data_IF_574432783042
#
_entry.id   IF_574432783042
#
_cell.length_a   1.000
_cell.length_b   1.000
_cell.length_c   1.000
_cell.angle_alpha   90.00
_cell.angle_beta   90.00
_cell.angle_gamma   90.00
#
_symmetry.space_group_name_H-M   'P 1'
#
loop_
_entity.id
_entity.type
_entity.pdbx_description
1 polymer ?
#
# COMPACT_ATOMS: atom_id res chain seq x y z
N UNK A 1 -8.03 -42.96 20.90
CA UNK A 1 -8.26 -41.57 20.73
C UNK A 1 -9.43 -41.35 20.11
N UNK A 2 -10.57 -40.31 20.12
CA UNK A 2 -11.74 -40.69 19.56
C UNK A 2 -11.53 -39.48 18.28
N UNK A 3 -11.71 -40.29 17.24
CA UNK A 3 -11.24 -39.47 16.12
C UNK A 3 -12.31 -38.81 15.58
N UNK A 4 -12.44 -37.34 16.21
CA UNK A 4 -13.55 -36.51 15.89
C UNK A 4 -13.08 -36.04 14.84
N UNK A 5 -14.59 -36.36 13.40
CA UNK A 5 -14.82 -36.50 12.08
C UNK A 5 -14.84 -34.59 11.87
N UNK A 6 -15.41 -33.72 12.68
CA UNK A 6 -15.49 -32.51 12.67
C UNK A 6 -14.15 -31.94 12.39
N UNK A 7 -12.85 -32.06 13.50
CA UNK A 7 -11.60 -31.87 13.52
C UNK A 7 -11.24 -32.35 12.37
N UNK A 8 -11.33 -33.32 12.03
CA UNK A 8 -10.78 -33.70 10.55
C UNK A 8 -10.59 -32.85 9.31
N UNK A 9 -12.43 -32.62 9.38
CA UNK A 9 -12.84 -31.88 8.28
C UNK A 9 -12.26 -30.40 8.39
N UNK A 10 -12.22 -29.67 9.63
CA UNK A 10 -12.29 -28.40 9.43
C UNK A 10 -10.16 -27.89 9.87
N UNK A 11 -9.54 -29.28 9.55
CA UNK A 11 -8.13 -29.12 9.26
C UNK A 11 -8.33 -29.48 7.80
N UNK A 12 -8.65 -30.36 7.05
CA UNK A 12 -8.23 -30.65 6.12
C UNK A 12 -9.27 -29.26 5.19
N UNK A 13 -10.36 -28.50 5.25
CA UNK A 13 -10.60 -27.69 5.31
C UNK A 13 -10.03 -26.17 4.79
N UNK A 14 -9.15 -26.32 6.58
CA UNK A 14 -7.90 -25.30 6.38
C UNK A 14 -7.28 -25.64 5.67
N UNK A 15 -6.29 -26.52 5.64
CA UNK A 15 -5.47 -26.70 4.69
C UNK A 15 -5.56 -26.61 3.43
N UNK A 16 -7.12 -27.10 2.97
CA UNK A 16 -7.50 -26.84 1.38
C UNK A 16 -7.64 -24.95 1.15
N UNK A 17 -7.86 -24.12 2.18
CA UNK A 17 -7.54 -22.76 1.96
C UNK A 17 -6.50 -22.39 2.14
N UNK A 18 -5.52 -22.69 2.81
CA UNK A 18 -4.11 -22.13 2.53
C UNK A 18 -3.28 -22.79 1.85
N UNK A 19 -3.55 -23.99 1.13
CA UNK A 19 -2.91 -24.22 -0.04
C UNK A 19 -3.61 -24.13 -1.21
N UNK A 20 -4.68 -23.36 -0.96
CA UNK A 20 -5.69 -22.74 -2.26
C UNK A 20 -4.56 -21.89 -2.96
N UNK A 21 -4.16 -21.72 -4.69
CA UNK A 21 -3.24 -21.29 -4.65
C UNK A 21 -4.06 -19.43 -5.61
N UNK A 22 -4.29 -18.84 -4.43
CA UNK A 22 -5.05 -17.10 -4.73
C UNK A 22 -4.78 -16.80 -3.93
N UNK A 23 -4.94 -15.29 -4.69
CA UNK A 23 -4.82 -13.67 -3.34
C UNK A 23 -5.27 -13.99 -1.74
N UNK A 24 -6.59 -14.89 -1.75
CA UNK A 24 -6.84 -14.78 -0.21
C UNK A 24 -6.28 -15.05 0.64
N UNK A 25 -6.02 -16.63 0.24
CA UNK A 25 -5.06 -17.29 0.93
C UNK A 25 -3.54 -16.78 1.60
N UNK A 26 -3.08 -16.35 -0.07
CA UNK A 26 -1.45 -15.61 0.97
C UNK A 26 -2.12 -14.28 1.70
N UNK A 27 -2.81 -13.74 1.43
CA UNK A 27 -2.97 -12.41 2.52
C UNK A 27 -3.48 -12.74 3.40
N UNK A 28 -4.06 -14.32 3.77
CA UNK A 28 -4.11 -14.66 5.46
C UNK A 28 -3.11 -15.32 5.94
N UNK A 29 -1.32 -14.85 5.62
CA UNK A 29 -0.64 -15.97 6.23
C UNK A 29 0.56 -15.07 6.11
N UNK A 30 1.08 -14.69 7.10
CA UNK A 30 2.55 -14.11 7.54
C UNK A 30 3.33 -15.06 7.61
N UNK A 31 4.43 -14.76 7.14
CA UNK A 31 5.79 -15.53 7.20
C UNK A 31 7.38 -14.66 7.13
N UNK A 32 7.34 -13.65 6.39
CA UNK A 32 8.83 -12.98 6.76
C UNK A 32 9.93 -13.22 6.68
N UNK A 33 10.13 -14.49 5.25
CA UNK A 33 10.94 -14.66 4.98
C UNK A 33 11.72 -14.17 3.77
N UNK A 34 13.05 -13.92 4.08
CA UNK A 34 14.10 -13.06 3.03
C UNK A 34 13.99 -14.09 1.33
N UNK A 35 13.95 -13.70 0.58
CA UNK A 35 13.04 -13.95 -0.73
C UNK A 35 15.04 -13.83 -1.78
N UNK A 36 15.43 -13.12 -1.06
CA UNK A 36 17.39 -13.20 -1.93
C UNK A 36 17.45 -12.13 -2.42
N UNK A 37 17.96 -11.62 -3.50
CA UNK A 37 18.31 -10.40 -4.09
C UNK A 37 17.71 -10.10 -5.08
N UNK A 38 17.02 -10.97 -6.26
CA UNK A 38 16.52 -11.19 -7.36
C UNK A 38 14.92 -11.67 -7.07
N UNK A 39 14.21 -11.57 -8.17
CA UNK A 39 12.80 -12.08 -8.23
C UNK A 39 12.97 -12.76 -9.21
N UNK A 40 12.91 -14.58 -9.02
CA UNK A 40 12.77 -15.60 -9.76
C UNK A 40 12.12 -15.30 -10.82
N UNK A 41 12.22 -15.92 -11.76
CA UNK A 41 11.16 -16.41 -13.28
C UNK A 41 10.36 -17.25 -12.48
N UNK A 42 10.63 -17.99 -11.62
CA UNK A 42 9.09 -19.05 -10.65
C UNK A 42 8.01 -18.03 -9.87
N UNK A 43 8.91 -17.03 -9.41
CA UNK A 43 7.77 -16.02 -8.90
C UNK A 43 6.75 -15.21 -9.68
N UNK A 44 7.97 -14.55 -10.87
CA UNK A 44 7.11 -14.11 -11.82
C UNK A 44 5.86 -14.30 -12.34
N UNK A 45 6.33 -15.77 -12.90
CA UNK A 45 5.05 -16.51 -12.97
C UNK A 45 3.60 -16.51 -12.37
N UNK A 46 4.37 -17.03 -11.10
CA UNK A 46 3.53 -17.13 -9.58
C UNK A 46 2.56 -16.21 -9.50
N UNK A 47 3.18 -14.57 -9.64
CA UNK A 47 2.66 -13.35 -9.84
C UNK A 47 1.76 -13.07 -10.97
N UNK A 48 2.34 -13.40 -11.97
CA UNK A 48 1.36 -12.83 -13.13
C UNK A 48 0.31 -14.11 -13.58
N UNK A 49 0.00 -15.53 -13.38
CA UNK A 49 -1.00 -16.19 -12.84
C UNK A 49 -1.86 -15.97 -11.73
N UNK A 50 -1.78 -15.13 -10.54
CA UNK A 50 -2.36 -15.32 -9.75
C UNK A 50 -1.84 -16.26 -8.64
N UNK A 51 -1.77 -16.99 -8.65
CA UNK A 51 -1.13 -18.31 -7.46
C UNK A 51 -0.73 -17.62 -6.45
N UNK A 52 0.45 -17.17 -6.62
CA UNK A 52 1.33 -16.97 -5.74
C UNK A 52 2.13 -17.41 -5.04
N UNK A 53 2.53 -18.78 -5.53
CA UNK A 53 3.13 -20.15 -4.65
C UNK A 53 4.58 -19.49 -4.42
N UNK A 54 4.63 -20.31 -3.16
CA UNK A 54 5.94 -19.60 -2.29
C UNK A 54 5.91 -18.16 -2.27
N UNK A 55 4.99 -17.27 -2.23
CA UNK A 55 4.92 -15.97 -1.62
C UNK A 55 3.92 -15.50 -0.40
N UNK A 56 4.22 -14.63 0.36
CA UNK A 56 3.34 -14.93 1.92
C UNK A 56 4.05 -13.24 2.25
N UNK A 57 2.58 -12.78 3.31
CA UNK A 57 2.62 -11.84 3.65
C UNK A 57 4.15 -11.20 4.54
N UNK A 58 4.38 -10.43 4.21
CA UNK A 58 5.69 -10.61 5.07
C UNK A 58 7.33 -11.06 4.21
N UNK A 59 6.56 -11.72 3.43
CA UNK A 59 8.25 -12.16 2.62
C UNK A 59 9.06 -10.43 2.24
N UNK A 60 10.26 -10.88 1.55
CA UNK A 60 11.06 -9.64 1.55
C UNK A 60 12.23 -9.85 0.14
N UNK A 61 12.10 -8.97 -0.38
CA UNK A 61 13.22 -8.78 -1.95
C UNK A 61 14.21 -8.21 -0.93
N UNK A 62 15.82 -8.09 -1.39
CA UNK A 62 16.54 -7.48 -0.40
C UNK A 62 17.59 -6.48 -1.96
N UNK A 63 17.42 -5.65 -2.17
CA UNK A 63 17.89 -4.79 -3.42
C UNK A 63 18.56 -3.27 -2.99
N UNK A 64 19.54 -3.54 -3.28
CA UNK A 64 20.45 -1.87 -2.82
C UNK A 64 20.32 -1.67 -1.64
N UNK A 65 20.10 -3.01 -0.84
CA UNK A 65 20.59 -2.37 0.76
C UNK A 65 19.53 -2.50 1.32
N UNK A 66 17.62 -2.06 0.50
CA UNK A 66 16.48 -1.78 1.06
C UNK A 66 15.88 -3.55 1.16
N UNK A 67 14.97 -3.71 2.31
CA UNK A 67 14.29 -4.94 1.80
C UNK A 67 12.73 -3.94 1.46
N UNK A 68 12.29 -5.17 0.54
CA UNK A 68 11.10 -4.88 -0.01
C UNK A 68 9.97 -5.55 0.07
N UNK A 69 9.00 -5.66 1.22
CA UNK A 69 8.12 -6.22 1.74
C UNK A 69 7.18 -6.61 0.66
N UNK A 70 6.36 -7.68 1.14
CA UNK A 70 5.14 -8.13 0.01
C UNK A 70 4.08 -8.12 1.28
N UNK A 71 3.32 -6.68 0.84
CA UNK A 71 2.48 -6.05 1.76
C UNK A 71 0.76 -6.47 1.69
N UNK A 72 0.47 -7.36 0.18
CA UNK A 72 -1.07 -7.91 -0.13
C UNK A 72 -0.76 -8.16 -1.06
N UNK A 73 -1.92 -9.26 -1.43
CA UNK A 73 -1.92 -9.95 -3.07
C UNK A 73 -3.01 -9.24 -3.58
N UNK A 74 -3.33 -8.80 -4.78
CA UNK A 74 -4.28 -8.61 -5.58
C UNK A 74 -5.47 -7.57 -5.18
N UNK A 75 -4.63 -6.55 -4.15
CA UNK A 75 -5.21 -5.40 -3.24
C UNK A 75 -6.00 -4.84 -4.41
N UNK A 76 -5.24 -4.15 -5.34
CA UNK A 76 -6.27 -3.15 -6.33
C UNK A 76 -6.92 -3.94 -7.55
N UNK A 77 -6.75 -5.19 -7.69
CA UNK A 77 -7.92 -6.17 -8.67
C UNK A 77 -9.09 -5.53 -9.10
N UNK A 78 -9.72 -5.64 -9.80
CA UNK A 78 -10.93 -5.17 -10.00
C UNK A 78 -11.18 -3.64 -9.68
N UNK A 79 -10.16 -2.73 -9.44
CA UNK A 79 -10.71 -1.58 -9.10
C UNK A 79 -10.27 -0.57 -10.06
N UNK A 80 -10.50 0.59 -10.00
CA UNK A 80 -10.19 1.65 -10.98
C UNK A 80 -11.07 2.30 -11.89
N UNK A 81 -10.45 2.87 -12.60
CA UNK A 81 -11.17 3.02 -14.26
C UNK A 81 -9.89 3.96 -15.24
N UNK A 82 -9.85 3.52 -15.75
CA UNK A 82 -9.78 1.53 -16.45
C UNK A 82 -9.46 0.78 -15.02
N UNK A 83 -10.15 -0.59 -15.20
CA UNK A 83 -10.05 -1.56 -14.41
C UNK A 83 -9.14 -2.03 -13.94
N UNK A 84 -8.02 -2.72 -13.48
CA UNK A 84 -7.07 -3.58 -13.08
C UNK A 84 -7.22 -4.70 -13.26
N UNK A 85 -6.73 -5.47 -14.11
CA UNK A 85 -6.74 -6.47 -14.31
C UNK A 85 -5.50 -7.80 -14.13
N UNK A 86 -4.87 -7.40 -13.82
CA UNK A 86 -3.54 -8.12 -13.48
C UNK A 86 -3.73 -8.17 -12.14
N UNK A 87 -2.83 -9.83 -11.94
CA UNK A 87 -2.58 -10.17 -10.73
C UNK A 87 -1.34 -9.37 -10.29
N UNK A 88 -1.13 -9.16 -8.92
CA UNK A 88 -0.30 -8.42 -8.22
C UNK A 88 0.14 -8.32 -6.96
N UNK A 89 1.47 -8.45 -6.69
CA UNK A 89 1.78 -7.84 -5.12
C UNK A 89 2.03 -6.79 -5.04
N UNK A 90 1.58 -5.97 -3.89
CA UNK A 90 1.83 -4.57 -3.27
C UNK A 90 3.04 -4.77 -2.33
N UNK A 91 4.00 -3.74 -2.96
CA UNK A 91 5.45 -4.09 -1.55
C UNK A 91 5.67 -2.43 -1.04
N UNK A 92 5.79 -2.78 -0.28
CA UNK A 92 6.21 -1.64 0.52
C UNK A 92 8.09 -1.49 1.22
N UNK A 93 8.75 -0.46 0.80
CA UNK A 93 9.76 -0.62 1.58
C UNK A 93 10.03 -0.87 3.20
N UNK A 94 10.72 -1.62 3.67
CA UNK A 94 10.81 -1.41 4.91
C UNK A 94 11.12 -0.27 5.65
N UNK A 95 11.81 0.70 5.35
CA UNK A 95 12.21 1.70 5.76
C UNK A 95 11.83 3.46 4.61
N UNK A 96 12.21 4.17 5.08
CA UNK A 96 12.27 5.48 4.18
C UNK A 96 12.85 5.39 3.12
N UNK A 97 12.92 5.53 1.78
CA UNK A 97 13.68 5.85 0.42
C UNK A 97 14.39 7.09 0.29
N UNK A 98 13.94 7.91 0.93
CA UNK A 98 14.52 9.50 1.23
C UNK A 98 13.53 9.99 1.97
N UNK A 99 13.98 11.53 2.38
CA UNK A 99 13.37 12.75 2.87
C UNK A 99 12.71 14.14 1.61
N UNK A 100 11.32 14.08 2.17
CA UNK A 100 10.91 15.06 1.00
C UNK A 100 10.16 15.71 1.68
N UNK A 101 9.26 16.88 1.48
CA UNK A 101 8.04 18.13 1.60
C UNK A 101 6.87 17.41 0.83
N UNK A 102 6.02 17.68 1.64
CA UNK A 102 4.27 17.35 0.77
C UNK A 102 4.60 18.71 -0.24
N UNK A 103 4.50 19.94 0.17
CA UNK A 103 4.71 21.69 -0.63
C UNK A 103 5.68 21.98 -0.46
N UNK A 104 6.38 23.05 -0.82
CA UNK A 104 7.17 23.94 -0.61
C UNK A 104 6.57 25.14 0.65
N UNK A 105 5.36 25.32 0.38
CA UNK A 105 4.59 26.24 1.42
C UNK A 105 3.71 25.48 2.49
N UNK A 106 3.04 25.74 3.37
CA UNK A 106 2.10 24.92 4.24
C UNK A 106 0.86 25.10 3.51
N UNK A 107 0.45 24.92 2.87
CA UNK A 107 -0.75 24.66 1.49
C UNK A 107 -0.75 23.26 1.34
N UNK A 108 -1.77 22.79 1.42
CA UNK A 108 -2.70 21.73 0.94
C UNK A 108 -3.94 21.89 -0.03
N UNK A 109 -3.55 23.03 -1.13
CA UNK A 109 -4.57 23.28 -1.89
C UNK A 109 -4.80 22.24 -3.39
N UNK A 110 -5.75 21.79 -3.37
CA UNK A 110 -5.42 20.50 -4.52
C UNK A 110 -5.27 19.11 -4.20
N UNK A 111 -5.27 19.47 -2.38
CA UNK A 111 -5.14 17.63 -1.79
C UNK A 111 -3.79 17.28 -2.22
N UNK A 112 -3.51 15.96 -2.26
CA UNK A 112 -2.72 15.27 -2.77
C UNK A 112 -2.23 15.41 -3.79
N UNK A 113 -3.05 14.84 -4.72
CA UNK A 113 -3.11 14.85 -6.40
C UNK A 113 -2.44 16.60 -6.92
N UNK A 114 -2.89 17.59 -5.95
CA UNK A 114 -2.08 18.94 -6.53
C UNK A 114 -1.15 19.15 -5.81
N UNK A 115 -0.20 18.55 -4.78
CA UNK A 115 0.75 18.43 -3.97
C UNK A 115 2.03 18.37 -5.29
N UNK A 116 3.34 19.25 -4.63
CA UNK A 116 4.99 18.83 -4.86
C UNK A 116 5.10 17.42 -4.59
N UNK A 117 4.72 16.69 -3.61
CA UNK A 117 5.03 15.40 -3.39
C UNK A 117 4.46 14.23 -4.91
N UNK A 118 3.39 14.21 -5.07
CA UNK A 118 2.66 13.93 -6.27
C UNK A 118 3.17 13.66 -7.31
N UNK A 119 3.19 15.09 -7.72
CA UNK A 119 3.60 16.05 -9.06
C UNK A 119 4.91 16.03 -9.06
N UNK A 120 6.11 15.64 -8.50
CA UNK A 120 7.01 15.73 -8.78
C UNK A 120 8.45 14.61 -7.67
N UNK A 121 7.95 15.05 -6.46
CA UNK A 121 8.27 14.40 -5.39
C UNK A 121 8.69 13.16 -5.73
N UNK A 122 7.92 12.26 -6.08
CA UNK A 122 8.00 10.65 -5.90
C UNK A 122 8.19 10.48 -7.42
N UNK A 123 8.71 10.80 -7.90
CA UNK A 123 9.75 10.85 -9.86
C UNK A 123 10.76 9.63 -8.94
N UNK A 124 11.35 10.25 -7.79
CA UNK A 124 12.73 9.78 -7.39
C UNK A 124 12.00 8.36 -6.97
N UNK A 125 11.26 8.63 -5.96
CA UNK A 125 10.87 6.77 -5.81
C UNK A 125 10.23 6.13 -7.13
N UNK A 126 9.66 6.77 -8.15
CA UNK A 126 9.46 5.78 -9.03
C UNK A 126 10.98 5.15 -9.87
N UNK A 127 11.94 6.31 -9.63
CA UNK A 127 13.32 5.66 -10.12
C UNK A 127 13.50 5.09 -9.57
N UNK A 128 14.12 4.88 -8.41
CA UNK A 128 14.57 4.08 -7.27
C UNK A 128 13.70 2.44 -7.54
N UNK A 129 12.65 2.69 -7.93
CA UNK A 129 11.52 1.27 -7.67
C UNK A 129 11.82 0.60 -9.30
N UNK A 130 12.15 1.83 -10.73
CA UNK A 130 12.38 0.77 -11.71
C UNK A 130 13.84 0.22 -12.01
N UNK A 131 14.67 1.21 -11.03
CA UNK A 131 15.47 0.26 -11.10
C UNK A 131 16.16 -0.67 -10.64
N UNK A 132 15.22 -1.41 -9.88
CA UNK A 132 15.14 -2.40 -8.56
C UNK A 132 14.07 -3.33 -9.53
N UNK A 133 13.28 -3.57 -10.09
CA UNK A 133 11.70 -4.14 -10.30
C UNK A 133 11.95 -4.23 -12.04
N UNK A 134 12.26 -3.14 -12.52
CA UNK A 134 12.30 -2.80 -13.96
C UNK A 134 10.84 -2.59 -14.71
N UNK A 135 10.59 -3.30 -15.71
CA UNK A 135 9.26 -3.61 -16.11
C UNK A 135 8.28 -3.87 -15.79
N UNK A 136 8.01 -4.28 -14.17
CA UNK A 136 7.03 -5.25 -13.52
C UNK A 136 6.31 -4.22 -12.36
N UNK A 137 6.50 -3.01 -12.97
CA UNK A 137 5.93 -2.02 -12.33
C UNK A 137 4.42 -1.72 -12.92
N UNK A 138 3.42 -2.05 -12.09
CA UNK A 138 2.17 -2.24 -12.64
C UNK A 138 1.33 -0.85 -12.51
N UNK A 139 1.30 -0.38 -13.76
CA UNK A 139 0.32 1.25 -13.53
C UNK A 139 -1.68 0.27 -13.59
N UNK A 140 -1.70 1.30 -12.10
CA UNK A 140 -3.14 0.59 -12.12
C UNK A 140 -3.62 2.55 -11.44
N UNK A 141 -4.80 2.45 -11.50
CA UNK A 141 -5.99 4.21 -11.39
C UNK A 141 -6.16 3.59 -9.59
N UNK A 142 -5.99 4.99 -9.15
CA UNK A 142 -6.22 5.29 -7.70
C UNK A 142 -7.26 6.57 -8.05
N UNK A 143 -8.20 6.52 -6.52
CA UNK A 143 -9.09 8.16 -6.77
C UNK A 143 -8.77 8.41 -5.59
N UNK A 144 -8.58 9.91 -5.91
CA UNK A 144 -7.78 10.79 -4.77
C UNK A 144 -8.62 11.97 -5.11
N UNK A 145 -9.13 12.16 -3.99
CA UNK A 145 -9.88 13.58 -3.58
C UNK A 145 -8.64 14.75 -3.61
N UNK A 146 -9.32 15.40 -3.97
CA UNK A 146 -8.63 17.15 -4.76
C UNK A 146 -8.53 17.77 -3.15
N UNK A 147 -9.31 18.05 -1.88
CA UNK A 147 -9.10 18.63 -1.24
C UNK A 147 -10.14 18.53 -0.19
N UNK A 148 -9.50 19.21 1.36
CA UNK A 148 -10.54 18.72 2.60
C UNK A 148 -11.27 20.31 2.37
N UNK A 149 -12.72 20.58 2.34
CA UNK A 149 -13.18 21.79 2.74
C UNK A 149 -13.75 21.43 4.11
N UNK A 150 -14.28 22.37 4.98
CA UNK A 150 -15.39 22.19 6.24
C UNK A 150 -15.08 21.04 6.68
N UNK A 151 -14.17 19.93 6.78
CA UNK A 151 -13.83 18.92 7.34
C UNK A 151 -13.93 17.41 6.80
N UNK A 152 -14.62 17.88 5.30
CA UNK A 152 -14.80 17.06 4.25
C UNK A 152 -14.13 17.03 3.42
N UNK A 153 -13.87 15.61 2.72
CA UNK A 153 -13.01 15.25 1.19
C UNK A 153 -14.35 16.35 0.41
N UNK A 154 -13.47 16.88 -0.72
CA UNK A 154 -14.23 17.63 -1.67
C UNK A 154 -13.80 17.18 -2.93
N UNK A 155 -14.26 16.82 -4.00
CA UNK A 155 -14.18 16.45 -5.18
C UNK A 155 -12.99 15.26 -5.24
N UNK A 156 -13.35 14.46 -6.23
CA UNK A 156 -11.89 13.60 -6.63
C UNK A 156 -12.10 13.04 -8.02
N UNK A 157 -10.79 12.70 -8.32
CA UNK A 157 -11.11 12.16 -9.55
C UNK A 157 -9.43 10.93 -9.43
N UNK A 158 -9.91 9.78 -10.63
CA UNK A 158 -9.39 8.60 -11.09
C UNK A 158 -7.93 9.41 -11.65
N UNK A 159 -6.35 8.91 -10.73
CA UNK A 159 -5.37 9.39 -10.99
C UNK A 159 -4.06 8.11 -11.28
N UNK A 160 -3.61 8.20 -12.53
CA UNK A 160 -2.81 6.98 -12.90
C UNK A 160 -2.25 6.56 -11.82
N UNK A 161 -1.60 5.51 -11.13
CA UNK A 161 -0.38 5.28 -10.30
C UNK A 161 0.31 4.47 -10.51
N UNK A 162 1.68 4.28 -10.37
CA UNK A 162 3.04 3.70 -10.18
C UNK A 162 3.34 2.82 -8.82
N UNK A 163 3.79 4.48 -8.15
CA UNK A 163 4.45 4.48 -6.61
C UNK A 163 3.74 5.80 -6.25
N UNK A 164 2.90 5.26 -5.28
CA UNK A 164 1.95 6.54 -4.21
C UNK A 164 2.50 6.22 -2.53
N UNK A 165 1.98 7.50 -2.01
CA UNK A 165 2.31 7.22 -0.49
C UNK A 165 0.81 6.17 -0.28
N UNK A 166 1.32 6.21 1.04
CA UNK A 166 -0.14 4.98 1.84
C UNK A 166 -0.77 6.05 2.41
N UNK A 167 -2.22 5.72 2.33
CA UNK A 167 -3.42 6.52 3.46
C UNK A 167 -3.36 5.90 4.63
N UNK A 168 -4.07 6.46 5.78
CA UNK A 168 -4.45 5.92 6.92
C UNK A 168 -5.04 4.75 6.90
N UNK A 169 -5.55 4.41 6.33
CA UNK A 169 -6.58 2.97 6.10
C UNK A 169 -5.68 2.27 5.65
N UNK A 170 -5.00 2.08 4.61
CA UNK A 170 -4.11 1.26 4.45
C UNK A 170 -3.00 0.96 5.50
N UNK A 171 -2.52 2.18 6.31
CA UNK A 171 -2.11 1.41 7.35
C UNK A 171 -2.31 1.14 8.38
N UNK A 172 -3.34 1.90 8.99
CA UNK A 172 -4.43 1.52 10.33
C UNK A 172 -5.68 0.63 10.20
N UNK A 173 -6.27 0.18 9.02
CA UNK A 173 -7.50 0.38 8.99
C UNK A 173 -9.10 1.04 8.92
N UNK A 174 -8.27 2.15 9.59
CA UNK A 174 -9.31 3.35 9.16
C UNK A 174 -8.80 4.78 9.41
N UNK A 175 -9.84 5.83 8.38
CA UNK A 175 -9.38 7.12 8.88
C UNK A 175 -9.15 7.76 10.49
N UNK A 176 -8.20 8.36 11.00
CA UNK A 176 -7.66 8.64 12.11
C UNK A 176 -7.81 10.04 12.13
N UNK A 177 -6.81 10.57 11.56
CA UNK A 177 -7.25 12.24 11.40
C UNK A 177 -8.06 12.78 9.93
N UNK A 178 -7.66 12.08 8.89
CA UNK A 178 -8.55 12.02 7.64
C UNK A 178 -9.86 12.75 8.00
N UNK A 179 -10.61 13.45 7.12
CA UNK A 179 -11.80 13.75 7.40
C UNK A 179 -12.60 12.65 6.50
N UNK A 180 -11.67 11.93 6.27
CA UNK A 180 -12.73 10.65 4.88
C UNK A 180 -13.87 10.63 5.17
N UNK A 181 -15.09 11.67 3.98
CA UNK A 181 -16.20 10.61 3.79
C UNK A 181 -16.16 10.62 2.36
N UNK A 182 -16.04 9.08 2.67
CA UNK A 182 -16.36 8.81 0.91
C UNK A 182 -18.13 9.37 0.53
N UNK A 183 -18.06 10.33 0.46
CA UNK A 183 -19.49 11.06 -0.15
C UNK A 183 -19.98 10.32 -1.59
N UNK A 184 -20.93 10.93 -1.45
CA UNK A 184 -22.00 10.13 -2.80
C UNK A 184 -21.65 10.21 -3.81
N UNK A 185 -20.34 10.68 -4.08
CA UNK A 185 -19.57 10.90 -5.35
C UNK A 185 -18.64 10.01 -5.40
N UNK A 186 -17.93 8.75 -4.30
CA UNK A 186 -17.04 7.93 -4.99
C UNK A 186 -18.00 7.15 -5.56
N UNK A 187 -16.97 6.81 -6.57
CA UNK A 187 -17.38 5.12 -7.46
C UNK A 187 -17.28 3.95 -7.15
N UNK A 188 -18.55 3.41 -7.20
CA UNK A 188 -18.90 1.97 -7.03
C UNK A 188 -17.72 0.68 -6.57
N UNK A 189 -16.67 1.15 -7.66
CA UNK A 189 -15.59 0.11 -7.71
C UNK A 189 -14.26 0.72 -6.89
N UNK A 190 -14.36 1.84 -6.54
CA UNK A 190 -13.51 2.29 -5.23
C UNK A 190 -13.99 1.42 -4.13
N UNK A 191 -12.70 0.54 -3.55
CA UNK A 191 -12.55 -0.02 -2.74
C UNK A 191 -10.92 0.05 -1.89
N UNK A 192 -10.62 0.68 -2.53
CA UNK A 192 -8.94 0.03 -2.23
C UNK A 192 -8.63 0.54 -1.14
N UNK A 193 -8.84 2.13 -0.91
CA UNK A 193 -8.16 2.52 0.42
C UNK A 193 -9.15 2.74 1.89
N UNK A 194 -9.94 1.50 1.62
CA UNK A 194 -10.98 1.01 2.59
C UNK A 194 -10.51 -0.14 3.57
N UNK A 195 -9.48 -0.73 3.19
CA UNK A 195 -8.92 -1.95 3.77
C UNK A 195 -7.05 -1.88 4.61
N UNK A 196 -7.06 -2.02 5.31
CA UNK A 196 -5.94 -2.26 5.94
C UNK A 196 -4.86 -2.81 5.22
N UNK A 197 -3.47 -2.92 4.74
CA UNK A 197 -2.66 -3.44 4.10
C UNK A 197 -2.24 -4.69 5.15
N UNK A 198 -3.01 -6.08 4.42
CA UNK A 198 -2.40 -7.26 5.22
C UNK A 198 -1.01 -7.37 5.97
N UNK A 199 0.21 -6.95 5.46
CA UNK A 199 1.29 -6.34 6.31
C UNK A 199 1.03 -5.60 7.62
N UNK A 200 0.60 -5.34 8.08
CA UNK A 200 0.20 -4.33 8.66
C UNK A 200 -0.81 -4.77 9.69
N UNK A 201 -1.72 -5.36 9.16
CA UNK A 201 -2.55 -6.60 10.14
C UNK A 201 -1.92 -7.20 11.15
N UNK A 202 -1.07 -8.17 10.02
CA UNK A 202 -0.57 -9.60 10.99
C UNK A 202 0.94 -9.08 11.29
N UNK A 203 1.82 -7.73 10.69
CA UNK A 203 2.85 -7.49 11.62
C UNK A 203 2.52 -5.80 12.22
N UNK A 204 1.72 -5.73 12.82
CA UNK A 204 2.10 -3.98 13.42
C UNK A 204 2.89 -2.96 13.69
N UNK A 205 4.64 -4.35 14.30
CA UNK A 205 6.13 -3.85 14.30
C UNK A 205 6.24 -2.83 12.65
N UNK A 206 5.74 -3.50 11.86
CA UNK A 206 6.33 -2.59 10.43
C UNK A 206 5.91 -1.57 10.32
N UNK A 207 4.66 -0.88 10.92
CA UNK A 207 4.10 0.64 10.68
C UNK A 207 5.36 1.39 12.37
N UNK A 208 5.75 0.58 13.15
CA UNK A 208 6.57 1.22 14.07
C UNK A 208 8.22 1.51 13.19
N UNK A 209 8.70 2.85 12.98
CA UNK A 209 10.22 2.87 12.23
C UNK A 209 10.31 4.41 13.37
N UNK A 210 11.98 4.28 13.56
CA UNK A 210 12.14 5.31 14.47
C UNK A 210 11.92 6.94 13.67
N UNK A 211 12.07 6.62 12.28
CA UNK A 211 11.73 7.52 11.17
C UNK A 211 10.24 8.00 11.22
N UNK A 212 9.95 8.88 10.43
CA UNK A 212 8.99 9.45 10.50
C UNK A 212 8.24 9.63 8.92
N UNK A 213 7.21 9.49 8.51
CA UNK A 213 6.88 9.17 7.34
C UNK A 213 5.72 9.57 6.78
N UNK A 214 5.85 10.19 5.27
CA UNK A 214 3.98 10.57 4.66
C UNK A 214 3.27 9.96 4.80
N UNK A 215 1.70 10.30 5.34
CA UNK A 215 1.11 9.57 4.68
C UNK A 215 0.16 11.08 3.92
N UNK A 216 -0.70 10.34 2.96
CA UNK A 216 -1.15 11.43 1.96
C UNK A 216 -2.27 11.38 1.92
N UNK A 217 -2.88 11.55 3.55
CA UNK A 217 -4.38 11.90 3.65
C UNK A 217 -4.14 13.58 4.23
N UNK A 218 -5.30 14.25 3.22
CA UNK A 218 -5.16 15.93 3.56
C UNK A 218 -6.12 15.96 4.79
N UNK A 219 -5.16 16.46 5.91
CA UNK A 219 -6.51 17.17 6.85
C UNK A 219 -6.88 18.38 7.16
N UNK A 220 -6.05 19.38 6.77
CA UNK A 220 -6.63 20.55 6.38
C UNK A 220 -6.16 21.34 5.50
N UNK A 221 -6.23 22.76 5.53
CA UNK A 221 -5.55 23.63 4.65
C UNK A 221 -4.16 23.48 4.16
N UNK A 222 -3.65 23.19 5.29
CA UNK A 222 -1.94 23.38 5.59
C UNK A 222 -1.17 22.03 5.93
N UNK A 223 -2.02 20.80 6.52
CA UNK A 223 -1.39 19.81 6.89
C UNK A 223 -1.82 18.26 5.95
N UNK A 224 -0.88 17.81 6.42
CA UNK A 224 -0.84 16.33 6.04
C UNK A 224 -1.07 15.40 6.93
N UNK A 225 -1.52 14.09 7.24
CA UNK A 225 -0.61 12.85 8.28
C UNK A 225 0.16 12.74 7.16
N UNK A 226 1.07 12.12 8.78
CA UNK A 226 2.08 11.09 8.71
C UNK A 226 1.67 10.55 9.56
N UNK A 227 3.41 9.30 9.69
CA UNK A 227 3.35 8.28 10.55
C UNK A 227 4.98 8.86 11.61
N UNK A 228 4.15 9.02 12.80
CA UNK A 228 5.12 9.04 14.05
C UNK A 228 5.51 7.87 14.86
N UNK A 229 6.37 7.29 15.05
CA UNK A 229 6.96 6.41 16.09
C UNK A 229 5.27 5.39 16.26
N UNK A 230 5.06 4.99 15.28
CA UNK A 230 3.86 3.97 14.89
C UNK A 230 2.49 4.66 14.87
N UNK A 231 2.29 5.60 15.54
CA UNK A 231 0.97 6.40 15.49
C UNK A 231 0.59 7.40 14.43
N UNK A 232 -0.33 7.54 13.81
CA UNK A 232 -0.90 8.71 12.49
C UNK A 232 -0.84 10.14 13.58
N UNK A 233 -0.19 11.33 13.21
CA UNK A 233 -0.34 12.27 13.76
C UNK A 233 -0.24 13.17 12.50
N UNK A 234 -0.37 14.67 12.57
CA UNK A 234 -0.24 15.82 11.63
C UNK A 234 0.57 16.52 11.57
N UNK A 235 1.03 17.11 10.34
CA UNK A 235 2.09 18.52 10.50
C UNK A 235 2.30 19.13 9.14
N UNK A 236 2.96 20.06 9.34
CA UNK A 236 2.98 21.32 8.10
C UNK A 236 3.45 20.54 6.67
N UNK A 237 2.48 20.72 5.47
CA UNK A 237 3.06 20.36 4.36
C UNK A 237 4.20 20.60 3.96
N UNK A 238 5.00 22.31 4.54
CA UNK A 238 6.52 22.05 4.56
C UNK A 238 7.66 21.70 5.14
N UNK A 239 7.54 21.01 5.80
CA UNK A 239 8.13 19.91 6.92
C UNK A 239 8.55 18.82 5.76
N UNK A 240 10.05 18.57 6.06
CA UNK A 240 10.58 17.24 5.27
C UNK A 240 10.77 15.75 6.62
N UNK A 241 9.87 14.98 6.07
CA UNK A 241 9.77 13.69 6.19
C UNK A 241 10.08 12.59 5.17
N UNK A 242 10.24 11.32 5.74
CA UNK A 242 10.68 10.11 5.15
C UNK A 242 9.30 10.38 3.72
N UNK A 243 10.19 9.46 2.79
CA UNK A 243 9.06 9.19 2.09
C UNK A 243 9.13 7.33 1.89
N UNK A 244 8.06 7.02 1.97
CA UNK A 244 7.99 5.61 2.24
C UNK A 244 6.70 5.23 1.49
N UNK A 245 6.91 5.18 0.10
CA UNK A 245 6.05 4.60 -0.83
C UNK A 245 5.10 3.16 -0.79
N UNK A 246 4.40 3.25 -1.52
CA UNK A 246 3.56 1.88 -1.82
C UNK A 246 3.84 1.68 -3.59
N UNK A 247 4.18 0.42 -3.89
CA UNK A 247 3.81 0.19 -5.00
C UNK A 247 3.46 -1.50 -5.75
N UNK A 248 3.10 -1.58 -6.78
CA UNK A 248 2.47 -2.86 -7.61
C UNK A 248 3.32 -3.48 -8.60
N UNK A 249 3.72 -4.72 -8.42
CA UNK A 249 4.65 -5.62 -8.94
C UNK A 249 4.06 -6.53 -9.89
N UNK A 250 3.95 -7.14 -11.05
CA UNK A 250 3.15 -7.89 -11.88
C UNK A 250 4.22 -8.70 -12.82
#
# INVERSE_FOLDING_TARGET
MINNPYKKQQRDDLLRILTAPNAGAHNAAYRGKALGGEVTDAQWAAIAAGTFDDLYIGDYWTKGGVNYRAAAFDYFLNTGDPVCTNHHVVIVPEENLYEARMNSDNIATGGYAGSEMHSANLERAKNIVKDVFGAHILKHTIYLTNAVANGMASNGAWYESEVDLMCEQMVYGSGIFSPVSDGANVPANYRVEKSQLPLFQHDPSCIYHTQQWWLRDVITGAYFAYVGYGVSNTTNASNVLGVRPYFCVY
#
